data_IF_778068110313
#
_entry.id   IF_778068110313
#
_cell.length_a   1.000
_cell.length_b   1.000
_cell.length_c   1.000
_cell.angle_alpha   90.00
_cell.angle_beta   90.00
_cell.angle_gamma   90.00
#
_symmetry.space_group_name_H-M   'P 1'
#
loop_
_entity.id
_entity.type
_entity.pdbx_description
1 polymer ?
#
# COMPACT_ATOMS: atom_id res chain seq x y z
N UNK A 1 -18.30 22.07 8.50
CA UNK A 1 -18.16 20.60 8.56
C UNK A 1 -17.36 20.17 8.01
N UNK A 2 -17.66 19.98 6.54
CA UNK A 2 -16.97 19.57 5.62
C UNK A 2 -15.38 19.59 5.28
N UNK A 3 -14.93 20.80 5.64
CA UNK A 3 -13.84 21.08 5.18
C UNK A 3 -12.99 20.51 6.40
N UNK A 4 -13.24 20.35 7.75
CA UNK A 4 -13.05 19.22 8.88
C UNK A 4 -12.88 17.77 8.51
N UNK A 5 -13.56 17.72 7.79
CA UNK A 5 -13.36 15.68 7.82
C UNK A 5 -13.11 15.65 6.41
N UNK A 6 -12.26 16.51 5.14
CA UNK A 6 -11.37 16.17 4.37
C UNK A 6 -9.87 16.53 4.82
N UNK A 7 -9.54 17.60 5.87
CA UNK A 7 -8.15 17.91 6.45
C UNK A 7 -8.35 16.18 7.25
N UNK A 8 -8.78 16.08 7.86
CA UNK A 8 -8.82 14.92 8.58
C UNK A 8 -8.31 13.54 7.95
N UNK A 9 -9.23 13.08 6.61
CA UNK A 9 -8.60 12.43 5.19
C UNK A 9 -7.43 12.75 5.11
N UNK A 10 -6.95 13.97 4.61
CA UNK A 10 -5.63 14.39 4.35
C UNK A 10 -4.88 14.11 4.89
N UNK A 11 -4.82 14.15 6.09
CA UNK A 11 -3.92 14.33 7.45
C UNK A 11 -3.52 12.69 7.14
N UNK A 12 -4.05 11.74 7.59
CA UNK A 12 -4.49 10.32 7.20
C UNK A 12 -4.10 9.98 6.34
N UNK A 13 -4.09 10.07 5.30
CA UNK A 13 -3.43 9.75 3.93
C UNK A 13 -1.73 10.04 3.77
N UNK A 14 -1.64 11.33 4.06
CA UNK A 14 -0.14 11.87 4.21
C UNK A 14 0.20 11.10 5.55
N UNK A 15 -0.12 10.91 6.92
CA UNK A 15 0.83 9.99 7.82
C UNK A 15 1.22 8.56 7.31
N UNK A 16 -0.03 7.82 6.53
CA UNK A 16 0.16 6.83 6.17
C UNK A 16 1.31 6.49 4.40
N UNK A 17 1.67 7.65 3.83
CA UNK A 17 2.08 7.78 3.18
C UNK A 17 3.61 7.56 3.44
N UNK A 18 3.69 8.69 4.69
CA UNK A 18 5.02 8.42 5.37
C UNK A 18 5.09 7.26 6.14
N UNK A 19 4.11 7.03 6.50
CA UNK A 19 4.96 5.39 7.49
C UNK A 19 5.26 4.22 6.24
N UNK A 20 4.66 4.32 5.29
CA UNK A 20 5.17 3.17 4.42
C UNK A 20 6.46 3.72 3.73
N UNK A 21 6.76 5.23 3.22
CA UNK A 21 7.69 5.37 2.60
C UNK A 21 9.24 5.18 3.69
N UNK A 22 9.01 5.31 4.93
CA UNK A 22 10.11 5.27 6.12
C UNK A 22 10.49 3.44 6.35
N UNK A 23 9.56 2.76 5.33
CA UNK A 23 9.89 1.34 5.67
C UNK A 23 11.21 0.97 4.82
N UNK A 24 11.73 0.43 5.74
CA UNK A 24 12.86 -0.77 5.33
C UNK A 24 12.82 -1.45 4.02
N UNK A 25 11.27 -1.86 3.64
CA UNK A 25 10.87 -2.39 2.61
C UNK A 25 10.40 -1.54 1.61
N UNK A 26 10.11 -0.77 1.76
CA UNK A 26 10.15 0.84 0.57
C UNK A 26 11.15 1.04 0.36
N UNK A 27 12.52 0.95 0.45
CA UNK A 27 13.78 0.78 -0.22
C UNK A 27 14.14 0.84 -0.93
N UNK A 28 14.58 1.60 -2.15
CA UNK A 28 14.69 1.44 -3.82
C UNK A 28 13.81 1.37 -4.82
N UNK A 29 12.55 1.39 -3.64
CA UNK A 29 11.17 0.85 -4.62
C UNK A 29 10.19 1.70 -4.48
N UNK A 30 10.33 3.33 -4.59
CA UNK A 30 9.19 4.72 -4.46
C UNK A 30 8.18 4.20 -5.44
N UNK A 31 8.31 3.90 -6.26
CA UNK A 31 6.84 3.47 -7.09
C UNK A 31 5.84 2.47 -6.70
N UNK A 32 6.85 1.39 -6.49
CA UNK A 32 6.22 0.53 -5.76
C UNK A 32 5.33 0.46 -4.25
N UNK A 33 6.04 1.33 -3.41
CA UNK A 33 5.67 1.91 -2.00
C UNK A 33 4.16 2.83 -1.91
N UNK A 34 4.55 3.76 -3.26
CA UNK A 34 3.37 4.90 -3.24
C UNK A 34 2.34 4.37 -4.37
N UNK A 35 2.19 3.16 -5.01
CA UNK A 35 1.08 2.65 -5.57
C UNK A 35 0.21 1.77 -4.39
N UNK A 36 0.88 0.95 -3.62
CA UNK A 36 0.43 0.29 -2.20
C UNK A 36 0.27 0.94 -1.22
N UNK A 37 0.86 2.25 -1.36
CA UNK A 37 0.61 3.41 -0.06
C UNK A 37 -1.53 4.12 -0.60
N UNK A 38 -1.41 3.57 -1.89
CA UNK A 38 -3.03 4.47 -1.96
C UNK A 38 -3.74 3.50 -1.92
N UNK A 39 -3.38 2.31 -1.46
CA UNK A 39 -4.41 0.66 -1.38
C UNK A 39 -5.30 1.25 0.24
N UNK A 40 -6.20 1.98 0.33
CA UNK A 40 -6.38 2.26 1.40
C UNK A 40 -7.40 1.35 2.13
N UNK A 41 -7.83 0.79 1.37
CA UNK A 41 -8.57 -1.10 1.58
C UNK A 41 -7.42 -1.76 2.04
N UNK A 42 -6.13 -1.51 2.00
CA UNK A 42 -5.23 -2.44 3.11
C UNK A 42 -4.56 -2.11 4.21
N UNK A 43 -4.62 -2.68 5.19
CA UNK A 43 -3.59 -1.88 6.29
C UNK A 43 -2.86 -1.85 6.20
N UNK A 44 -2.18 -0.78 6.83
CA UNK A 44 -0.11 -0.47 6.32
C UNK A 44 0.41 -1.76 6.86
N UNK A 45 0.62 -2.23 7.79
CA UNK A 45 0.83 -4.07 8.30
C UNK A 45 0.94 -5.09 7.16
N UNK A 46 -0.09 -5.22 6.38
CA UNK A 46 -0.21 -5.80 4.77
C UNK A 46 0.03 -5.24 3.86
N UNK A 47 0.22 -3.76 3.73
CA UNK A 47 1.04 -3.10 2.73
C UNK A 47 2.88 -3.65 2.88
N UNK A 48 3.65 -3.35 3.77
CA UNK A 48 4.70 -3.49 4.43
C UNK A 48 5.21 -5.05 3.88
N UNK A 49 4.28 -6.21 4.26
CA UNK A 49 4.49 -7.62 4.07
C UNK A 49 4.73 -7.74 2.24
N UNK A 50 3.33 -7.10 1.51
CA UNK A 50 3.11 -6.40 0.22
C UNK A 50 4.87 -6.33 -0.33
N UNK A 51 4.68 -5.63 0.06
CA UNK A 51 6.63 -4.57 -0.47
C UNK A 51 7.82 -5.55 -0.34
N UNK A 52 7.96 -6.50 0.74
CA UNK A 52 8.89 -7.54 1.50
C UNK A 52 8.56 -8.65 0.22
N UNK A 53 7.86 -8.57 -0.24
CA UNK A 53 6.89 -10.08 -0.87
C UNK A 53 6.83 -9.90 -2.44
N UNK A 54 6.89 -8.61 -3.16
CA UNK A 54 7.12 -7.94 -4.24
C UNK A 54 7.87 -8.39 -5.02
N UNK A 55 7.78 -8.63 -6.73
CA UNK A 55 8.45 -8.68 -7.84
C UNK A 55 9.33 -8.19 -7.51
N UNK A 56 11.11 -7.92 -8.49
CA UNK A 56 11.35 -6.49 -8.76
C UNK A 56 11.20 -6.47 -10.07
N UNK A 57 9.79 -5.74 -10.23
CA UNK A 57 9.39 -5.25 -11.87
C UNK A 57 9.73 -3.64 -12.04
N UNK A 58 10.72 -3.79 -13.65
CA UNK A 58 11.05 -2.54 -14.07
C UNK A 58 10.48 -1.78 -14.56
N UNK A 59 9.50 -1.98 -14.86
CA UNK A 59 8.36 -1.14 -15.72
C UNK A 59 6.68 -0.88 -14.42
N UNK A 60 6.41 0.03 -15.14
CA UNK A 60 5.07 1.22 -14.24
C UNK A 60 3.72 0.54 -14.85
N UNK A 61 3.88 -0.29 -15.66
CA UNK A 61 2.49 -1.20 -16.20
C UNK A 61 2.71 -2.65 -15.11
N UNK A 62 3.89 -3.03 -15.27
CA UNK A 62 3.84 -4.43 -14.81
C UNK A 62 3.36 -4.03 -13.05
N UNK A 63 3.95 -2.87 -12.65
CA UNK A 63 3.83 -2.34 -11.25
C UNK A 63 2.42 -2.50 -10.65
N UNK A 64 1.58 -1.41 -11.87
CA UNK A 64 0.59 -1.09 -11.64
C UNK A 64 -0.23 -2.39 -11.69
N UNK A 65 -0.17 -3.53 -12.63
CA UNK A 65 -1.07 -4.62 -12.83
C UNK A 65 -0.62 -5.80 -11.72
N UNK A 66 0.78 -5.74 -11.15
CA UNK A 66 0.69 -6.49 -9.96
C UNK A 66 -0.11 -5.96 -8.83
N UNK A 67 -0.32 -4.57 -8.23
CA UNK A 67 -0.43 -4.27 -7.43
C UNK A 67 -2.31 -3.94 -7.38
N UNK A 68 -3.04 -4.02 -8.63
CA UNK A 68 -4.33 -4.52 -9.08
C UNK A 68 -4.57 -6.19 -8.73
N UNK A 69 -3.88 -7.12 -9.16
CA UNK A 69 -3.86 -8.24 -8.71
C UNK A 69 -3.89 -8.55 -7.19
N UNK A 70 -3.24 -7.88 -6.52
CA UNK A 70 -3.32 -7.91 -5.04
C UNK A 70 -5.05 -8.29 -4.33
N UNK A 71 -5.74 -9.18 -3.79
CA UNK A 71 -6.66 -9.18 -3.21
C UNK A 71 -6.92 -8.68 -2.11
N UNK A 72 -7.90 -7.71 -1.75
CA UNK A 72 -8.43 -7.22 -0.60
C UNK A 72 -9.25 -7.63 0.70
N UNK A 73 -9.37 -9.17 -0.18
CA UNK A 73 -9.18 -10.12 1.25
C UNK A 73 -8.30 -11.27 1.26
N UNK A 74 -7.20 -11.74 2.16
CA UNK A 74 -6.86 -12.70 2.38
C UNK A 74 -8.10 -13.75 1.83
N UNK A 75 -7.69 -14.88 1.06
CA UNK A 75 -8.56 -16.44 1.12
C UNK A 75 -8.84 -16.58 2.45
N UNK A 76 -10.11 -17.18 2.53
CA UNK A 76 -10.87 -18.07 3.38
C UNK A 76 -9.64 -18.66 4.37
N UNK A 77 -8.97 -18.77 4.97
CA UNK A 77 -8.18 -20.19 5.77
C UNK A 77 -9.12 -20.63 6.40
N UNK A 78 -9.25 -22.02 5.63
CA UNK A 78 -10.69 -22.78 6.40
C UNK A 78 -9.72 -23.09 7.58
N UNK A 79 -10.24 -22.84 8.76
CA UNK A 79 -9.44 -23.36 9.95
C UNK A 79 -9.56 -24.81 10.15
N UNK A 80 -9.17 -25.90 10.25
CA UNK A 80 -9.39 -27.21 10.33
C UNK A 80 -9.16 -27.04 11.47
#
# INVERSE_FOLDING_TARGET
MLADTILVRQSAARERLREIDESPEAEGRPRLAFLLACRFDLPVMRVRRLLAAAPDLASLPELVAWVEAVPTRPPLEIVN
#
